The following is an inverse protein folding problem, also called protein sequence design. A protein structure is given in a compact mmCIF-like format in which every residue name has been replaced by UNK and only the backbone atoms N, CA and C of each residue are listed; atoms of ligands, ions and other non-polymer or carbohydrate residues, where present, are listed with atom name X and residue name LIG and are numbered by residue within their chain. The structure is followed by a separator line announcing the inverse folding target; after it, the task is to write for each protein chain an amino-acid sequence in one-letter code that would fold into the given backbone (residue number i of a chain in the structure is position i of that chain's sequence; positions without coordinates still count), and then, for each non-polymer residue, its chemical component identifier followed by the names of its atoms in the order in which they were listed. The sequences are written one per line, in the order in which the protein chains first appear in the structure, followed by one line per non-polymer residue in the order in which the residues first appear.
data_IF_380889293755
#
_entry.id   IF_380889293755
#
_cell.length_a   1.000
_cell.length_b   1.000
_cell.length_c   1.000
_cell.angle_alpha   90.00
_cell.angle_beta   90.00
_cell.angle_gamma   90.00
#
_symmetry.space_group_name_H-M   'P 1'
#
loop_
_entity.id
_entity.type
_entity.pdbx_description
1 polymer ?
#
# COMPACT_ATOMS: atom_id res chain seq x y z
N UNK A 1 11.82 1.86 -18.48
CA UNK A 1 10.60 3.08 -18.72
C UNK A 1 10.60 3.72 -17.43
N UNK A 2 11.09 5.15 -17.30
CA UNK A 2 10.94 5.71 -16.27
C UNK A 2 9.67 6.43 -15.81
N UNK A 3 8.87 5.93 -15.11
CA UNK A 3 8.08 6.65 -14.40
C UNK A 3 8.10 8.18 -14.65
N UNK A 4 9.24 8.68 -13.91
CA UNK A 4 9.34 10.12 -13.65
C UNK A 4 9.51 10.93 -15.15
N UNK A 5 9.75 10.09 -16.21
CA UNK A 5 10.12 10.85 -17.26
C UNK A 5 8.85 11.02 -18.07
N UNK A 6 8.37 10.20 -17.84
CA UNK A 6 6.45 10.08 -18.00
C UNK A 6 5.52 10.93 -16.99
N UNK A 7 5.72 11.38 -15.90
CA UNK A 7 5.21 12.48 -15.48
C UNK A 7 5.90 14.24 -15.53
N UNK A 8 7.02 13.46 -16.18
CA UNK A 8 7.15 15.47 -16.86
C UNK A 8 6.57 15.53 -18.48
N UNK A 9 6.41 14.80 -18.78
CA UNK A 9 5.99 14.64 -20.41
C UNK A 9 4.71 15.00 -20.12
N UNK A 10 3.81 14.95 -19.29
CA UNK A 10 2.43 15.53 -18.92
C UNK A 10 2.52 17.02 -18.24
N UNK A 11 3.96 17.23 -17.82
CA UNK A 11 4.05 18.32 -16.63
C UNK A 11 2.90 18.49 -15.67
N UNK A 12 2.87 17.23 -14.59
CA UNK A 12 2.32 17.27 -13.89
C UNK A 12 3.26 17.41 -12.20
N UNK A 13 3.20 18.55 -12.63
CA UNK A 13 3.41 19.39 -11.16
C UNK A 13 3.41 19.55 -9.90
N UNK A 14 1.85 19.55 -9.38
CA UNK A 14 0.70 19.20 -8.99
C UNK A 14 -0.38 18.50 -9.42
N UNK A 15 -0.81 18.53 -8.21
CA UNK A 15 -1.96 17.56 -8.10
C UNK A 15 -3.93 18.61 -7.71
N UNK A 16 -4.64 19.03 -8.11
CA UNK A 16 -6.09 19.55 -7.17
C UNK A 16 -6.59 18.44 -7.15
N UNK A 17 -6.99 18.26 -5.59
CA UNK A 17 -7.72 17.53 -4.70
C UNK A 17 -8.77 18.21 -4.42
N UNK A 18 -10.40 17.96 -4.71
CA UNK A 18 -11.55 18.32 -4.73
C UNK A 18 -12.38 17.42 -4.19
N UNK A 19 -12.67 16.83 -3.00
CA UNK A 19 -13.22 16.26 -2.17
C UNK A 19 -14.39 17.29 -1.76
N UNK A 20 -15.67 16.80 -1.87
CA UNK A 20 -16.84 17.85 -1.70
C UNK A 20 -16.70 18.25 -0.12
N UNK A 21 -15.59 18.58 0.51
CA UNK A 21 -15.74 18.89 2.04
C UNK A 21 -13.75 19.30 1.87
N UNK A 22 -12.96 19.12 0.88
CA UNK A 22 -11.98 19.49 1.04
C UNK A 22 -11.48 20.05 -0.18
N UNK A 23 -11.40 21.32 -0.93
CA UNK A 23 -10.43 21.75 -2.37
C UNK A 23 -8.64 21.92 -1.42
N UNK A 24 -8.11 21.47 -1.95
CA UNK A 24 -6.65 21.70 -1.35
C UNK A 24 -5.47 21.21 -3.28
N UNK A 25 -4.36 21.69 -2.95
CA UNK A 25 -3.27 22.06 -4.30
C UNK A 25 -2.42 21.43 -3.95
N UNK A 26 -2.47 19.91 -4.03
CA UNK A 26 -1.12 19.41 -3.65
C UNK A 26 0.42 19.90 -4.77
N UNK A 27 0.96 20.48 -4.08
CA UNK A 27 2.38 20.84 -4.24
C UNK A 27 3.60 19.78 -3.99
N UNK A 28 4.31 18.56 -4.02
CA UNK A 28 5.07 18.08 -3.30
C UNK A 28 6.34 19.09 -3.05
N UNK A 29 6.39 19.46 -2.00
CA UNK A 29 7.81 19.57 -0.93
C UNK A 29 8.66 18.51 -0.65
N UNK A 30 9.87 18.94 -0.53
CA UNK A 30 11.16 18.19 -0.14
C UNK A 30 10.55 17.30 1.08
N UNK A 31 10.07 18.28 2.49
CA UNK A 31 9.04 18.13 3.66
C UNK A 31 8.00 16.78 3.14
N UNK A 32 7.33 17.07 2.49
CA UNK A 32 5.81 16.25 2.63
C UNK A 32 6.79 15.24 1.85
N UNK A 33 8.11 14.68 0.96
CA UNK A 33 8.40 13.36 0.91
C UNK A 33 9.13 12.93 2.17
N UNK A 34 9.56 13.55 2.41
CA UNK A 34 10.56 13.19 3.97
C UNK A 34 8.77 12.93 4.95
N UNK A 35 8.03 13.27 5.01
CA UNK A 35 6.85 12.59 5.99
C UNK A 35 6.23 11.27 5.04
N UNK A 36 6.23 11.23 3.93
CA UNK A 36 5.61 9.98 3.48
C UNK A 36 6.81 9.08 3.72
N UNK A 37 7.95 8.99 3.44
CA UNK A 37 9.23 8.13 3.98
C UNK A 37 9.01 7.75 5.14
N UNK A 38 8.59 8.73 5.98
CA UNK A 38 8.61 8.08 7.76
C UNK A 38 6.87 7.43 7.57
N UNK A 39 5.99 7.31 6.81
CA UNK A 39 4.78 7.28 7.27
C UNK A 39 4.69 5.73 6.55
N UNK A 40 5.66 5.40 5.29
CA UNK A 40 5.53 4.54 4.69
C UNK A 40 6.46 3.18 5.21
N UNK A 41 7.13 3.26 6.05
CA UNK A 41 7.74 2.87 6.99
C UNK A 41 7.13 2.16 7.96
N UNK A 42 6.39 3.31 8.96
CA UNK A 42 5.32 3.05 9.51
C UNK A 42 4.20 1.70 9.21
N UNK A 43 4.07 1.97 8.21
CA UNK A 43 3.04 1.51 7.62
C UNK A 43 3.53 -0.30 7.13
N UNK A 44 4.33 -0.31 6.27
CA UNK A 44 5.02 -1.41 6.27
C UNK A 44 5.78 -2.61 7.28
N UNK A 45 6.22 -1.64 8.07
CA UNK A 45 6.21 -2.28 9.13
C UNK A 45 5.22 -2.29 10.32
N UNK A 46 4.26 -1.77 10.04
CA UNK A 46 3.04 -2.35 10.75
C UNK A 46 2.00 -3.57 10.56
N UNK A 47 2.11 -3.50 8.91
CA UNK A 47 1.58 -4.78 8.59
C UNK A 47 2.20 -5.54 8.31
N UNK A 48 4.02 -5.74 8.48
CA UNK A 48 4.75 -6.72 8.65
C UNK A 48 4.81 -7.20 9.94
N UNK A 49 4.65 -6.56 10.85
CA UNK A 49 4.73 -6.68 12.69
C UNK A 49 3.02 -7.40 12.94
N UNK A 50 2.58 -7.75 11.88
CA UNK A 50 1.06 -8.56 12.30
C UNK A 50 1.51 -9.78 12.62
N UNK A 51 1.46 -10.15 13.93
CA UNK A 51 1.73 -11.81 14.09
C UNK A 51 1.14 -12.43 13.14
N UNK A 52 1.98 -12.94 12.06
CA UNK A 52 1.94 -14.04 11.70
C UNK A 52 2.26 -15.41 12.58
N UNK A 53 0.46 -15.52 13.13
CA UNK A 53 0.65 -16.94 13.82
C UNK A 53 0.76 -17.38 12.88
N UNK A 54 2.08 -18.09 12.47
CA UNK A 54 2.60 -18.88 11.35
C UNK A 54 2.28 -20.08 10.85
N UNK A 55 1.05 -20.19 11.47
CA UNK A 55 0.22 -21.85 11.43
C UNK A 55 -1.29 -21.33 11.00
N UNK A 56 -1.92 -19.77 11.29
CA UNK A 56 -3.54 -19.65 11.00
C UNK A 56 -4.13 -18.90 9.97
N UNK A 57 -3.47 -18.15 9.64
CA UNK A 57 -3.64 -17.80 8.03
C UNK A 57 -3.66 -18.50 7.13
N UNK A 58 -2.45 -19.11 6.55
CA UNK A 58 -2.05 -19.87 5.61
C UNK A 58 -3.50 -20.89 5.96
N UNK A 59 -3.91 -21.36 6.76
CA UNK A 59 -4.97 -22.54 7.22
C UNK A 59 -6.24 -21.30 6.80
N UNK A 60 -6.45 -20.39 6.99
CA UNK A 60 -7.88 -20.22 6.65
C UNK A 60 -7.36 -19.23 4.61
N UNK A 61 -6.38 -19.28 4.36
CA UNK A 61 -6.43 -19.01 2.66
C UNK A 61 -6.55 -20.41 2.23
N UNK A 62 -6.05 -21.72 2.81
CA UNK A 62 -6.38 -22.85 2.35
C UNK A 62 -7.43 -23.44 2.34
N UNK A 63 -8.54 -22.94 3.14
CA UNK A 63 -9.84 -23.54 3.80
C UNK A 63 -10.83 -22.93 2.66
N UNK A 64 -10.06 -21.67 2.23
CA UNK A 64 -10.99 -20.80 1.12
C UNK A 64 -11.13 -21.66 -0.22
N UNK A 65 -9.78 -21.93 -0.35
CA UNK A 65 -9.75 -23.30 -1.87
C UNK A 65 -9.96 -24.59 -1.34
N UNK A 66 -11.37 -24.57 -1.49
CA UNK A 66 -12.26 -26.19 -1.21
C UNK A 66 -11.20 -27.12 -1.75
N UNK A 67 -10.20 -27.68 -0.96
CA UNK A 67 -9.10 -28.85 -1.25
C UNK A 67 -10.46 -29.70 -0.07
N UNK A 68 -10.55 -31.01 -0.48
CA UNK A 68 -11.20 -32.11 0.24
C UNK A 68 -10.00 -32.63 0.70
N UNK A 69 -10.13 -32.69 2.68
CA UNK A 69 -9.40 -33.03 3.58
C UNK A 69 -9.24 -34.94 2.91
N UNK A 70 -8.30 -35.01 2.37
CA UNK A 70 -7.84 -36.12 2.45
C UNK A 70 -7.33 -36.78 4.03
N UNK A 71 -8.14 -37.88 5.07
CA UNK A 71 -7.80 -38.60 6.02
C UNK A 71 -6.74 -39.25 6.03
N UNK A 72 -5.43 -39.05 6.47
CA UNK A 72 -4.36 -40.68 6.45
C UNK A 72 -4.62 -40.79 8.16
N UNK A 73 -5.54 -41.60 7.97
CA UNK A 73 -5.49 -43.13 8.73
C UNK A 73 -6.36 -43.80 8.92
#
# INVERSE_FOLDING_TARGET
MKWKEWLEKWSMTGLKISTGFLEMEWQPKDADRDAAWEMYIELLTRIMKFPTDSGRLMESVCSLEGVPHVQVS
#
